data_IF_827530046153
#
_entry.id   IF_827530046153
#
_cell.length_a   1.000
_cell.length_b   1.000
_cell.length_c   1.000
_cell.angle_alpha   90.00
_cell.angle_beta   90.00
_cell.angle_gamma   90.00
#
_symmetry.space_group_name_H-M   'P 1'
#
loop_
_entity.id
_entity.type
_entity.pdbx_description
1 polymer ?
#
# COMPACT_ATOMS: atom_id res chain seq x y z
N UNK A 1 -16.30 -9.54 -44.23
CA UNK A 1 -15.35 -10.01 -43.15
C UNK A 1 -14.91 -11.37 -43.36
N UNK A 2 -13.50 -11.71 -43.30
CA UNK A 2 -13.23 -12.84 -44.01
C UNK A 2 -12.65 -14.11 -42.44
N UNK A 3 -12.69 -14.70 -42.97
CA UNK A 3 -12.35 -16.09 -41.73
C UNK A 3 -10.96 -15.73 -41.02
N UNK A 4 -9.92 -15.09 -42.05
CA UNK A 4 -8.60 -14.68 -41.77
C UNK A 4 -8.63 -13.75 -40.61
N UNK A 5 -9.35 -12.14 -40.62
CA UNK A 5 -10.01 -11.41 -40.06
C UNK A 5 -9.71 -11.92 -38.60
N UNK A 6 -11.01 -12.76 -38.17
CA UNK A 6 -11.35 -13.29 -36.95
C UNK A 6 -10.79 -14.07 -36.50
N UNK A 7 -9.44 -14.49 -37.06
CA UNK A 7 -8.65 -15.07 -36.23
C UNK A 7 -7.34 -13.98 -35.93
N UNK A 8 -7.20 -13.02 -36.72
CA UNK A 8 -5.64 -12.00 -36.41
C UNK A 8 -6.56 -11.49 -34.87
N UNK A 9 -7.72 -10.44 -34.79
CA UNK A 9 -7.83 -9.73 -34.07
C UNK A 9 -7.77 -10.99 -32.70
N UNK A 10 -7.87 -11.85 -32.42
CA UNK A 10 -7.61 -12.40 -31.06
C UNK A 10 -6.24 -12.49 -30.94
N UNK A 11 -5.87 -12.79 -31.83
CA UNK A 11 -4.06 -12.87 -31.19
C UNK A 11 -3.48 -11.69 -31.00
N UNK A 12 -3.69 -10.72 -31.98
CA UNK A 12 -3.18 -9.39 -31.31
C UNK A 12 -3.69 -8.60 -30.30
N UNK A 13 -5.28 -8.79 -29.99
CA UNK A 13 -5.65 -8.81 -28.65
C UNK A 13 -4.91 -9.28 -27.56
N UNK A 14 -4.70 -10.42 -27.29
CA UNK A 14 -3.78 -11.26 -26.62
C UNK A 14 -2.07 -10.54 -26.56
N UNK A 15 -1.53 -10.74 -27.48
CA UNK A 15 -0.21 -9.59 -27.21
C UNK A 15 -0.22 -8.42 -26.75
N UNK A 16 -1.30 -7.27 -26.86
CA UNK A 16 -1.79 -6.39 -26.48
C UNK A 16 -1.45 -6.45 -24.66
N UNK A 17 -2.62 -7.39 -24.15
CA UNK A 17 -2.71 -7.90 -22.89
C UNK A 17 -1.29 -8.37 -22.59
N UNK A 18 -0.52 -9.16 -23.00
CA UNK A 18 0.77 -9.71 -22.75
C UNK A 18 1.73 -8.25 -22.41
N UNK A 19 1.41 -7.39 -24.03
CA UNK A 19 2.30 -6.38 -23.26
C UNK A 19 2.16 -5.17 -22.09
N UNK A 20 0.71 -5.07 -22.06
CA UNK A 20 0.30 -4.33 -20.86
C UNK A 20 0.74 -5.13 -19.42
N UNK A 21 0.81 -6.34 -19.62
CA UNK A 21 1.20 -6.87 -18.43
C UNK A 21 2.56 -6.77 -18.20
N UNK A 22 3.46 -7.02 -18.82
CA UNK A 22 4.83 -6.89 -18.86
C UNK A 22 5.28 -4.90 -18.46
N UNK A 23 4.37 -4.14 -18.93
CA UNK A 23 4.42 -2.85 -18.93
C UNK A 23 4.67 -2.63 -17.38
N UNK A 24 3.08 -3.33 -16.83
CA UNK A 24 2.65 -2.94 -15.39
C UNK A 24 3.78 -3.92 -14.44
N UNK A 25 4.23 -5.13 -14.74
CA UNK A 25 5.33 -5.90 -14.22
C UNK A 25 6.30 -4.65 -13.91
N UNK A 26 7.23 -4.00 -15.18
CA UNK A 26 9.06 -3.09 -15.29
C UNK A 26 8.03 -2.20 -14.31
N UNK A 27 7.27 -1.54 -14.07
CA UNK A 27 6.95 -0.10 -13.69
C UNK A 27 6.70 -0.87 -12.00
N UNK A 28 6.23 -2.18 -11.31
CA UNK A 28 6.07 -2.33 -10.27
C UNK A 28 7.76 -2.62 -9.33
N UNK A 29 8.19 -3.24 -10.54
CA UNK A 29 10.13 -3.22 -10.35
C UNK A 29 10.81 -1.96 -10.17
N UNK A 30 10.74 -0.73 -10.59
CA UNK A 30 11.14 0.28 -10.83
C UNK A 30 10.67 1.09 -9.33
N UNK A 31 9.82 0.88 -8.41
CA UNK A 31 8.94 1.19 -7.28
C UNK A 31 9.86 1.24 -6.58
N UNK A 32 9.86 -0.34 -6.47
CA UNK A 32 10.28 -0.94 -4.99
C UNK A 32 11.99 -0.35 -5.23
N UNK A 33 12.30 -0.40 -5.97
CA UNK A 33 13.75 0.15 -6.05
C UNK A 33 14.20 1.50 -5.22
N UNK A 34 13.20 2.15 -5.20
CA UNK A 34 12.95 3.68 -4.65
C UNK A 34 12.53 3.78 -3.54
N UNK A 35 12.02 2.54 -2.80
CA UNK A 35 11.65 2.40 -1.06
C UNK A 35 12.68 2.01 -0.38
N UNK A 36 13.31 2.99 0.46
CA UNK A 36 14.21 3.30 1.36
C UNK A 36 13.44 2.53 2.39
N UNK A 37 14.75 1.57 2.88
CA UNK A 37 13.97 0.64 3.67
C UNK A 37 15.13 1.05 5.19
N UNK A 38 15.39 1.48 6.49
CA UNK A 38 16.81 1.36 6.97
C UNK A 38 16.64 -0.05 8.05
N UNK A 39 17.40 -0.42 8.16
CA UNK A 39 17.91 -1.92 8.69
C UNK A 39 17.66 -1.36 10.45
N UNK A 40 17.18 -2.37 10.79
CA UNK A 40 17.15 -2.70 12.69
C UNK A 40 18.50 -2.25 13.12
N UNK A 41 19.74 -2.43 12.68
CA UNK A 41 20.88 -1.79 13.52
C UNK A 41 21.10 -0.63 13.37
N UNK A 42 20.82 0.22 11.58
CA UNK A 42 21.10 1.50 11.92
C UNK A 42 20.11 2.27 12.75
N UNK A 43 18.87 1.83 12.97
CA UNK A 43 18.28 2.48 13.86
C UNK A 43 18.16 2.41 15.08
N UNK A 44 19.06 1.25 15.83
CA UNK A 44 19.16 0.83 16.99
C UNK A 44 20.57 1.47 17.53
N UNK A 45 20.91 2.16 16.27
CA UNK A 45 22.51 3.10 16.73
C UNK A 45 22.06 4.78 16.34
N UNK A 46 21.59 5.07 15.74
CA UNK A 46 21.10 6.80 14.96
C UNK A 46 20.07 7.27 15.36
N UNK A 47 19.04 6.00 15.65
CA UNK A 47 17.39 6.16 15.60
C UNK A 47 16.80 6.39 14.23
N UNK A 48 15.23 6.46 14.32
CA UNK A 48 15.08 6.49 12.96
C UNK A 48 15.00 7.24 11.99
N UNK A 49 15.71 7.52 10.87
CA UNK A 49 16.04 8.47 9.85
C UNK A 49 14.43 9.39 9.60
N UNK A 50 14.94 10.50 9.44
CA UNK A 50 13.63 11.49 9.41
C UNK A 50 13.61 12.39 7.77
N UNK A 51 12.46 12.18 7.13
CA UNK A 51 12.25 12.77 5.52
C UNK A 51 12.14 14.28 5.96
N UNK A 52 11.72 14.58 5.04
CA UNK A 52 11.81 16.23 4.53
C UNK A 52 10.58 17.06 5.35
N UNK A 53 9.71 16.39 5.56
CA UNK A 53 8.43 16.98 6.21
C UNK A 53 8.75 16.83 7.55
N UNK A 54 9.80 15.94 8.71
CA UNK A 54 10.01 15.90 9.82
C UNK A 54 9.20 14.40 10.51
N UNK A 55 8.98 13.26 9.28
CA UNK A 55 8.60 12.52 9.92
C UNK A 55 9.52 11.38 10.19
N UNK A 56 9.51 10.84 10.92
CA UNK A 56 10.29 9.44 11.09
C UNK A 56 9.70 7.91 9.86
N UNK A 57 10.49 7.45 9.35
CA UNK A 57 10.16 6.05 9.03
C UNK A 57 11.10 4.78 9.02
N UNK A 58 10.52 3.86 9.71
CA UNK A 58 11.20 2.48 9.06
C UNK A 58 10.34 1.24 9.94
N UNK A 59 10.72 0.18 9.75
CA UNK A 59 9.77 -1.35 10.25
C UNK A 59 9.76 -0.57 12.06
N UNK A 60 8.53 -1.29 12.32
CA UNK A 60 8.15 -1.38 14.12
C UNK A 60 9.27 -2.11 14.65
N UNK A 61 10.35 -1.51 15.56
CA UNK A 61 11.14 -2.03 16.42
C UNK A 61 10.70 -2.45 17.99
N UNK A 62 10.71 -3.43 18.67
CA UNK A 62 10.45 -3.71 20.34
C UNK A 62 10.78 -2.66 20.98
N UNK A 63 10.25 -2.41 22.00
CA UNK A 63 10.72 -1.50 22.95
C UNK A 63 10.80 0.00 22.49
N UNK A 64 10.80 -0.14 21.22
CA UNK A 64 11.13 1.96 20.74
C UNK A 64 9.49 2.56 20.44
N UNK A 65 9.50 3.49 20.97
CA UNK A 65 8.53 4.40 19.59
C UNK A 65 7.99 4.29 18.25
N UNK A 66 7.48 3.72 17.71
CA UNK A 66 6.87 3.40 16.28
C UNK A 66 6.88 4.90 15.44
N UNK A 67 7.74 4.56 14.56
CA UNK A 67 7.99 5.39 13.74
C UNK A 67 6.56 6.55 12.73
N UNK A 68 6.49 7.83 12.72
CA UNK A 68 5.33 7.86 11.89
C UNK A 68 4.96 7.40 11.21
N UNK A 69 5.82 6.98 9.86
CA UNK A 69 5.66 6.11 8.92
C UNK A 69 6.34 4.67 9.36
N UNK A 70 5.56 3.99 9.08
CA UNK A 70 6.04 2.35 9.39
C UNK A 70 5.68 1.51 8.62
N UNK A 71 6.88 0.73 8.25
CA UNK A 71 6.92 -0.35 7.34
C UNK A 71 5.31 -1.58 7.14
N UNK A 72 4.87 -1.92 5.71
CA UNK A 72 4.02 -2.17 5.82
C UNK A 72 3.80 -3.16 4.40
N UNK A 73 3.48 -4.26 4.30
CA UNK A 73 3.00 -4.78 2.83
C UNK A 73 1.97 -4.62 3.04
N UNK A 74 1.38 -4.71 1.53
CA UNK A 74 -0.05 -4.30 1.08
C UNK A 74 -0.39 -5.83 0.19
N UNK A 75 -1.48 -5.04 -0.65
CA UNK A 75 -1.86 -5.91 -1.65
C UNK A 75 -0.75 -6.52 -2.96
N UNK A 76 -0.65 -7.75 -3.03
CA UNK A 76 0.11 -7.52 -4.31
C UNK A 76 2.14 -8.01 -3.58
N UNK A 77 1.89 -8.31 -2.68
CA UNK A 77 3.15 -7.87 -2.17
C UNK A 77 3.83 -6.61 -2.05
N UNK A 78 3.27 -5.38 -2.06
CA UNK A 78 4.20 -4.06 -2.31
C UNK A 78 4.34 -3.96 -1.09
N UNK A 79 5.35 -3.61 -0.52
CA UNK A 79 5.72 -2.55 0.15
C UNK A 79 5.97 -1.36 0.70
N UNK A 80 6.03 -0.94 1.83
CA UNK A 80 5.60 0.52 1.58
C UNK A 80 5.43 1.03 2.84
N UNK A 81 5.16 2.33 3.01
CA UNK A 81 4.52 2.91 4.52
C UNK A 81 3.14 3.37 4.72
N UNK A 82 2.93 3.13 5.75
CA UNK A 82 1.31 3.53 6.57
C UNK A 82 1.79 4.47 7.39
N UNK A 83 1.29 5.74 7.02
CA UNK A 83 0.97 7.25 8.14
C UNK A 83 0.16 6.85 9.02
N UNK A 84 1.24 6.60 10.48
CA UNK A 84 0.25 6.39 11.07
C UNK A 84 -0.75 7.18 11.96
N UNK A 85 -0.84 8.54 11.71
CA UNK A 85 -2.04 9.05 11.83
C UNK A 85 -3.07 9.04 10.54
N UNK A 86 -2.94 8.81 9.60
CA UNK A 86 -4.04 8.41 9.08
C UNK A 86 -4.54 6.46 9.24
N UNK A 87 -3.77 6.04 9.56
CA UNK A 87 -4.16 4.53 9.99
C UNK A 87 -5.21 4.18 11.05
N UNK A 88 -5.31 5.27 11.83
CA UNK A 88 -6.09 5.03 12.57
C UNK A 88 -8.16 5.19 11.82
N UNK A 89 -8.57 4.03 11.98
CA UNK A 89 -9.44 3.91 10.72
C UNK A 89 -10.49 4.98 11.23
N UNK A 90 -11.54 5.96 10.12
CA UNK A 90 -12.34 6.99 10.46
C UNK A 90 -13.01 6.70 12.11
N UNK A 91 -12.51 7.59 12.85
CA UNK A 91 -13.08 7.94 14.04
C UNK A 91 -14.84 8.26 13.88
N UNK A 92 -15.34 7.56 14.72
CA UNK A 92 -17.01 8.23 14.28
C UNK A 92 -16.93 9.56 14.97
N UNK A 93 -17.06 10.96 14.76
CA UNK A 93 -17.39 12.01 14.84
C UNK A 93 -18.57 12.47 16.07
N UNK A 94 -19.67 11.34 16.04
CA UNK A 94 -20.66 11.03 16.34
C UNK A 94 -21.42 9.89 17.16
N UNK A 95 -22.08 9.77 18.11
CA UNK A 95 -22.31 8.17 18.33
C UNK A 95 -23.52 7.92 17.19
N UNK A 96 -23.96 8.59 16.62
CA UNK A 96 -25.15 8.34 14.63
C UNK A 96 -24.02 7.68 13.84
N UNK A 97 -22.79 8.40 13.82
CA UNK A 97 -21.75 8.02 12.66
C UNK A 97 -21.07 6.79 13.24
N UNK A 98 -20.81 6.66 14.33
CA UNK A 98 -20.45 5.37 15.11
C UNK A 98 -21.40 4.07 15.05
N UNK A 99 -22.11 4.10 14.60
CA UNK A 99 -23.24 2.97 14.75
C UNK A 99 -23.45 2.87 12.96
N UNK A 100 -23.12 3.81 12.37
CA UNK A 100 -22.95 3.29 10.57
C UNK A 100 -21.67 2.78 10.39
N UNK A 101 -20.80 3.49 11.32
CA UNK A 101 -19.23 2.91 10.94
C UNK A 101 -19.66 1.51 11.54
N UNK A 102 -19.77 1.08 12.48
CA UNK A 102 -20.63 -0.47 12.92
C UNK A 102 -21.18 -1.43 12.03
N UNK A 103 -22.11 -0.41 11.41
CA UNK A 103 -23.40 -1.52 10.15
C UNK A 103 -22.30 -1.67 9.29
N UNK A 104 -21.52 -0.76 8.95
CA UNK A 104 -20.71 -0.77 7.38
C UNK A 104 -20.13 -2.35 7.41
N UNK A 105 -19.97 -2.87 6.39
CA UNK A 105 -19.00 -3.86 5.69
C UNK A 105 -18.13 -3.29 4.85
N UNK A 106 -17.90 -1.74 4.75
CA UNK A 106 -17.04 -1.48 3.96
C UNK A 106 -15.47 -1.89 3.89
N UNK A 107 -14.99 -2.29 3.29
CA UNK A 107 -13.61 -2.55 3.06
C UNK A 107 -12.81 -1.56 3.28
N UNK A 108 -12.21 -1.02 4.48
CA UNK A 108 -11.40 0.15 4.75
C UNK A 108 -10.04 -0.34 3.84
N UNK A 109 -9.41 1.15 3.00
CA UNK A 109 -8.02 1.17 2.52
C UNK A 109 -6.98 2.10 2.54
N UNK A 110 -5.98 1.53 3.60
CA UNK A 110 -4.80 1.96 3.45
C UNK A 110 -3.88 2.88 2.98
N UNK A 111 -3.79 4.05 2.24
CA UNK A 111 -2.22 4.29 1.02
C UNK A 111 -1.28 3.57 1.78
N UNK A 112 -0.35 3.20 0.92
CA UNK A 112 1.06 2.84 1.36
C UNK A 112 1.92 4.50 0.32
N UNK A 113 2.89 4.17 1.49
CA UNK A 113 3.71 5.74 0.76
C UNK A 113 5.12 5.37 0.38
N UNK A 114 5.43 5.97 -0.22
CA UNK A 114 7.49 6.26 0.23
C UNK A 114 8.01 6.64 1.17
N UNK A 115 9.39 6.55 1.57
CA UNK A 115 9.61 7.20 2.89
C UNK A 115 9.37 8.86 3.07
N UNK A 116 8.98 9.29 1.33
CA UNK A 116 8.94 10.37 1.63
C UNK A 116 7.48 11.32 2.52
N UNK A 117 6.49 10.03 2.66
CA UNK A 117 5.23 10.35 3.15
C UNK A 117 4.01 11.01 2.40
N UNK A 118 4.44 11.47 0.88
CA UNK A 118 3.53 12.02 0.23
C UNK A 118 3.24 10.94 -0.85
N UNK A 119 4.07 10.16 -1.55
CA UNK A 119 4.34 9.73 -2.85
C UNK A 119 3.56 7.94 -2.66
N UNK A 120 2.11 8.18 -2.83
CA UNK A 120 1.31 6.44 -2.85
C UNK A 120 1.98 6.02 -3.94
N UNK A 121 2.32 4.43 -3.43
CA UNK A 121 2.99 3.50 -4.33
C UNK A 121 2.09 1.88 -4.04
N UNK A 122 0.91 2.16 -3.33
CA UNK A 122 0.29 1.06 -3.06
C UNK A 122 -0.83 1.41 -2.06
N UNK A 123 -1.41 0.12 -1.96
CA UNK A 123 -2.95 -0.30 -0.53
C UNK A 123 -2.30 -0.67 -0.07
N UNK A 124 -3.11 -1.32 0.83
CA UNK A 124 -3.72 -1.99 2.07
C UNK A 124 -4.99 -2.45 2.42
N UNK A 125 -5.70 -3.24 2.34
CA UNK A 125 -7.15 -3.40 2.32
C UNK A 125 -7.48 -4.11 3.77
N UNK A 126 -8.27 -3.69 4.47
CA UNK A 126 -8.37 -4.10 5.91
C UNK A 126 -10.26 -4.27 5.33
N UNK A 127 -10.58 -5.22 4.80
CA UNK A 127 -11.67 -6.07 5.25
C UNK A 127 -11.95 -6.90 6.14
N UNK A 128 -13.70 -5.70 6.59
CA UNK A 128 -14.51 -6.02 7.81
C UNK A 128 -15.06 -7.73 7.92
N UNK A 129 -14.21 -8.66 8.13
CA UNK A 129 -14.67 -9.94 8.42
C UNK A 129 -15.32 -9.60 9.18
N UNK A 130 -17.05 -9.79 9.50
CA UNK A 130 -17.35 -10.21 10.23
C UNK A 130 -17.45 -12.03 10.62
N UNK A 131 -16.44 -12.13 11.53
CA UNK A 131 -16.04 -13.40 12.07
C UNK A 131 -17.65 -13.78 12.95
N UNK A 132 -18.48 -14.11 12.21
CA UNK A 132 -19.25 -14.78 13.15
C UNK A 132 -19.03 -16.44 13.95
N UNK A 133 -18.68 -16.14 14.94
CA UNK A 133 -18.53 -17.69 15.86
C UNK A 133 -19.54 -17.39 16.87
#
# INVERSE_FOLDING_TARGET
MTKREKIIYPIFLVLIILLMSFYFYKTRGEQNSKLLVPTREEILKEGYPTNQAGETYGPAIENMFPPDLMLATGEDNVRGYIKLSESAGKVAESPEEAVELNRSTKAYTIPLYLQDGETIIGKFVLANTRSGG
#
